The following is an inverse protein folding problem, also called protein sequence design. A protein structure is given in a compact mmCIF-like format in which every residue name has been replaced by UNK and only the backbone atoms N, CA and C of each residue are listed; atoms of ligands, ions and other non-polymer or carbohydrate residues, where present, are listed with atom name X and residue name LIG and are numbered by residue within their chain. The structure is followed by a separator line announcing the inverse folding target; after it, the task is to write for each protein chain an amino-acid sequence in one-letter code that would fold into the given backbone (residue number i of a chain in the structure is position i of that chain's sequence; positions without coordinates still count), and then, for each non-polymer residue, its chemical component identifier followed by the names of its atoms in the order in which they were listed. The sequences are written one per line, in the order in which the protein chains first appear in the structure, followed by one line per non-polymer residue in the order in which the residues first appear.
data_IF_593516507695
#
_entry.id   IF_593516507695
#
_cell.length_a   1.000
_cell.length_b   1.000
_cell.length_c   1.000
_cell.angle_alpha   90.00
_cell.angle_beta   90.00
_cell.angle_gamma   90.00
#
_symmetry.space_group_name_H-M   'P 1'
#
loop_
_entity.id
_entity.type
_entity.pdbx_description
1 polymer ?
#
# COMPACT_ATOMS: atom_id res chain seq x y z
N UNK A 1 -9.55 -2.34 2.88
CA UNK A 1 -8.25 -2.88 3.85
C UNK A 1 -7.72 -3.85 2.74
N UNK A 2 -6.39 -3.51 2.18
CA UNK A 2 -5.51 -4.59 1.93
C UNK A 2 -4.34 -4.54 2.44
N UNK A 3 -3.99 -5.57 3.17
CA UNK A 3 -3.14 -5.53 3.60
C UNK A 3 -1.29 -6.17 2.77
N UNK A 4 -0.53 -4.90 2.67
CA UNK A 4 0.20 -5.83 2.06
C UNK A 4 1.21 -6.46 2.91
N UNK A 5 1.67 -7.65 2.79
CA UNK A 5 2.51 -8.34 3.47
C UNK A 5 3.92 -8.47 2.63
N UNK A 6 4.99 -7.46 2.91
CA UNK A 6 6.44 -7.36 1.91
C UNK A 6 7.34 -8.70 2.78
N UNK A 7 7.08 -9.03 3.82
CA UNK A 7 7.55 -10.53 3.88
C UNK A 7 7.37 -11.82 4.02
N UNK A 8 7.59 -12.40 3.29
CA UNK A 8 7.78 -14.46 3.07
C UNK A 8 8.67 -14.85 3.78
N UNK A 9 10.04 -14.13 4.04
CA UNK A 9 10.98 -14.98 4.44
C UNK A 9 11.65 -14.82 5.69
N UNK A 10 11.14 -15.83 6.61
CA UNK A 10 11.26 -15.57 7.87
C UNK A 10 12.62 -15.06 8.51
N UNK A 11 13.53 -15.16 7.63
CA UNK A 11 14.81 -14.34 7.52
C UNK A 11 14.87 -13.07 8.27
N UNK A 12 13.99 -12.00 7.56
CA UNK A 12 13.55 -10.82 7.71
C UNK A 12 12.51 -10.34 8.85
N UNK A 13 12.19 -11.45 9.50
CA UNK A 13 11.54 -11.06 11.02
C UNK A 13 12.38 -11.55 12.41
N UNK A 14 13.31 -12.73 11.64
CA UNK A 14 14.43 -12.50 12.80
C UNK A 14 15.47 -11.40 12.77
N UNK A 15 15.53 -11.09 11.69
CA UNK A 15 16.81 -9.99 11.73
C UNK A 15 16.23 -8.67 12.28
N UNK A 16 14.93 -8.23 11.97
CA UNK A 16 14.06 -7.26 13.09
C UNK A 16 14.25 -7.47 14.41
N UNK A 17 14.14 -8.50 15.00
CA UNK A 17 13.95 -9.19 16.10
C UNK A 17 15.28 -8.85 16.91
N UNK A 18 16.57 -9.15 16.29
CA UNK A 18 17.36 -9.21 16.62
C UNK A 18 17.98 -7.32 16.46
N UNK A 19 17.43 -6.96 15.61
CA UNK A 19 17.94 -5.26 15.84
C UNK A 19 16.92 -4.53 16.96
N UNK A 20 16.00 -5.14 17.18
CA UNK A 20 15.47 -4.35 18.44
C UNK A 20 15.60 -4.88 19.32
N UNK A 21 16.48 -6.15 19.49
CA UNK A 21 16.92 -7.15 20.78
C UNK A 21 18.27 -5.86 21.22
N UNK A 22 18.69 -5.44 20.04
CA UNK A 22 20.44 -5.05 20.41
C UNK A 22 20.07 -3.37 20.55
N UNK A 23 18.46 -2.65 20.76
CA UNK A 23 17.95 -1.19 21.18
C UNK A 23 19.03 -0.03 20.38
N UNK A 24 19.34 -0.56 19.16
CA UNK A 24 20.19 0.28 18.21
C UNK A 24 19.24 1.39 17.42
N UNK A 25 18.78 1.96 17.78
CA UNK A 25 17.92 3.38 17.25
C UNK A 25 18.35 4.11 16.15
N UNK A 26 19.30 4.09 15.97
CA UNK A 26 19.63 4.58 14.72
C UNK A 26 19.42 3.49 12.74
N UNK A 27 19.63 2.52 13.75
CA UNK A 27 19.02 1.25 12.36
C UNK A 27 17.49 1.20 12.65
N UNK A 28 16.96 1.36 13.49
CA UNK A 28 14.99 1.35 12.72
C UNK A 28 15.00 2.40 11.85
N UNK A 29 15.80 3.75 12.24
CA UNK A 29 15.55 4.80 11.86
C UNK A 29 15.67 4.60 10.29
N UNK A 30 17.33 4.24 9.86
CA UNK A 30 17.70 3.45 8.69
C UNK A 30 16.36 2.78 7.80
N UNK A 31 16.21 1.78 8.42
CA UNK A 31 15.06 0.93 7.71
C UNK A 31 13.86 1.69 7.50
N UNK A 32 13.32 2.66 8.14
CA UNK A 32 12.44 3.49 8.16
C UNK A 32 12.26 4.50 7.17
N UNK A 33 13.59 5.20 7.67
CA UNK A 33 14.12 5.71 5.83
C UNK A 33 13.77 5.09 4.56
N UNK A 34 14.51 4.03 4.62
CA UNK A 34 14.54 2.94 3.29
C UNK A 34 12.79 2.82 2.96
N UNK A 35 12.12 2.23 4.30
CA UNK A 35 10.75 2.39 3.51
C UNK A 35 9.98 3.47 3.35
N UNK A 36 10.13 4.98 3.61
CA UNK A 36 9.11 6.07 3.04
C UNK A 36 9.78 5.80 2.03
N UNK A 37 11.36 5.90 1.19
CA UNK A 37 11.85 6.53 -0.02
C UNK A 37 11.10 5.18 -1.02
N UNK A 38 10.73 4.16 -0.78
CA UNK A 38 10.03 2.89 -0.84
C UNK A 38 8.61 3.27 -1.68
N UNK A 39 8.23 3.97 -0.05
CA UNK A 39 6.45 3.81 -0.59
C UNK A 39 5.82 5.41 -0.96
N UNK A 40 7.32 6.25 -0.52
CA UNK A 40 7.06 7.69 -1.49
C UNK A 40 5.52 7.81 -2.31
N UNK A 41 6.02 7.37 -3.75
CA UNK A 41 5.07 7.42 -4.72
C UNK A 41 4.04 6.40 -4.59
N UNK A 42 3.53 5.56 -3.72
CA UNK A 42 2.68 4.55 -3.76
C UNK A 42 1.21 5.22 -3.87
N UNK A 43 1.28 6.16 -2.85
CA UNK A 43 -0.35 7.03 -2.99
C UNK A 43 -0.80 7.67 -4.30
N UNK A 44 0.34 7.95 -5.01
CA UNK A 44 0.06 8.57 -6.56
C UNK A 44 -0.24 7.48 -7.45
N UNK A 45 0.66 6.49 -7.55
CA UNK A 45 0.52 4.95 -8.03
C UNK A 45 -1.34 4.69 -7.98
N UNK A 46 -1.61 4.25 -6.86
CA UNK A 46 -2.86 4.43 -6.66
C UNK A 46 -3.92 4.89 -7.15
N UNK A 47 -3.66 6.63 -7.08
CA UNK A 47 -4.37 7.83 -7.28
C UNK A 47 -4.75 7.11 -9.49
N UNK A 48 -3.45 7.64 -9.70
CA UNK A 48 -3.62 6.86 -11.18
C UNK A 48 -4.43 5.96 -11.61
N UNK A 49 -3.87 4.83 -10.77
CA UNK A 49 -4.76 3.42 -10.88
C UNK A 49 -5.53 3.84 -10.88
N UNK A 50 -6.78 4.58 -9.88
CA UNK A 50 -8.24 4.72 -9.93
C UNK A 50 -8.49 5.52 -10.94
N UNK A 51 -7.91 6.10 -11.54
CA UNK A 51 -8.96 6.83 -12.68
C UNK A 51 -8.51 6.36 -14.39
N UNK A 52 -7.45 5.45 -13.88
CA UNK A 52 -7.49 4.41 -15.20
C UNK A 52 -8.60 3.23 -15.59
N UNK A 53 -8.85 2.75 -14.12
CA UNK A 53 -9.94 1.63 -14.23
C UNK A 53 -11.28 2.01 -13.59
N UNK A 54 -11.16 2.55 -12.80
CA UNK A 54 -12.89 3.50 -12.54
C UNK A 54 -13.48 4.08 -13.58
N UNK A 55 -15.09 3.77 -13.25
CA UNK A 55 -15.74 4.89 -13.91
C UNK A 55 -15.41 5.92 -14.15
N UNK A 56 -15.06 6.69 -15.52
CA UNK A 56 -15.45 8.52 -15.41
C UNK A 56 -16.69 9.15 -15.60
N UNK A 57 -17.50 8.47 -15.99
CA UNK A 57 -19.14 8.56 -15.70
C UNK A 57 -19.37 8.49 -14.53
N UNK A 58 -20.20 9.32 -13.80
CA UNK A 58 -20.97 9.98 -12.42
C UNK A 58 -19.96 10.12 -11.63
N UNK A 59 -18.33 10.94 -11.37
CA UNK A 59 -17.89 11.29 -10.20
C UNK A 59 -17.23 10.54 -9.51
N UNK A 60 -17.34 9.07 -9.64
CA UNK A 60 -16.92 7.84 -8.95
C UNK A 60 -15.23 8.19 -8.69
N UNK A 61 -14.58 8.01 -9.73
CA UNK A 61 -13.22 8.13 -10.31
C UNK A 61 -12.32 9.11 -9.12
N UNK A 62 -13.10 10.47 -10.04
CA UNK A 62 -12.61 11.82 -9.33
C UNK A 62 -12.73 11.43 -7.55
N UNK A 63 -13.54 11.51 -7.43
CA UNK A 63 -13.99 11.19 -5.65
C UNK A 63 -13.03 10.16 -5.04
N UNK A 64 -12.93 9.30 -5.71
CA UNK A 64 -11.69 8.05 -5.00
C UNK A 64 -10.54 9.05 -5.09
N UNK A 65 -9.85 9.28 -6.77
CA UNK A 65 -8.27 10.20 -6.83
C UNK A 65 -8.29 11.16 -6.02
N UNK A 66 -9.65 11.71 -4.89
CA UNK A 66 -9.29 13.24 -4.22
C UNK A 66 -9.28 12.43 -2.78
N UNK A 67 -9.84 11.01 -2.64
CA UNK A 67 -9.83 10.32 -1.16
C UNK A 67 -8.46 10.57 -0.56
N UNK A 68 -8.61 10.23 0.82
CA UNK A 68 -7.28 10.37 1.30
C UNK A 68 -6.55 8.81 1.61
N UNK A 69 -5.43 8.71 0.90
CA UNK A 69 -4.71 7.43 0.42
C UNK A 69 -3.52 7.44 1.32
N UNK A 70 -3.52 6.69 2.90
CA UNK A 70 -2.29 7.12 3.70
C UNK A 70 -1.72 5.83 3.72
N UNK A 71 -0.22 5.69 3.69
CA UNK A 71 0.74 4.76 4.01
C UNK A 71 0.54 4.84 5.21
N UNK A 72 0.43 3.82 6.72
CA UNK A 72 0.72 3.52 7.42
C UNK A 72 1.39 2.23 7.61
N UNK A 73 2.72 2.72 8.55
CA UNK A 73 3.63 1.87 8.99
C UNK A 73 3.56 0.97 9.94
N UNK A 74 3.76 -0.25 9.88
CA UNK A 74 3.31 -1.12 10.88
C UNK A 74 4.18 -1.35 12.14
N UNK A 75 5.03 -1.86 11.26
CA UNK A 75 6.62 -2.41 11.38
C UNK A 75 7.51 -1.69 9.99
N UNK A 76 8.84 -1.77 11.44
CA UNK A 76 10.34 -1.23 9.96
C UNK A 76 10.07 -2.65 8.71
N UNK A 77 9.30 -3.76 8.46
CA UNK A 77 9.10 -4.40 7.95
C UNK A 77 8.06 -4.87 7.47
N UNK A 78 6.83 -3.91 7.44
CA UNK A 78 5.50 -4.03 7.27
C UNK A 78 4.92 -2.39 6.91
N UNK A 79 4.50 -2.53 5.95
CA UNK A 79 3.29 -1.56 5.50
C UNK A 79 1.97 -1.84 5.63
N UNK A 80 1.30 -1.28 5.90
CA UNK A 80 0.01 -1.32 5.38
C UNK A 80 -0.73 0.13 4.99
N UNK A 81 -1.67 0.11 3.65
CA UNK A 81 -2.26 0.90 3.03
C UNK A 81 -3.47 0.91 3.35
N UNK A 82 -3.65 2.38 4.33
CA UNK A 82 -4.94 2.40 4.81
C UNK A 82 -6.09 3.58 3.31
N UNK A 83 -6.77 3.59 2.94
CA UNK A 83 -7.24 4.47 2.03
C UNK A 83 -9.00 4.99 3.05
N UNK A 84 -8.62 5.95 2.84
CA UNK A 84 -9.90 6.29 4.04
C UNK A 84 -10.66 7.45 3.04
N UNK A 85 -11.98 7.26 3.23
CA UNK A 85 -12.76 8.64 2.47
C UNK A 85 -13.41 7.55 1.09
N UNK A 86 -13.12 6.46 0.93
CA UNK A 86 -13.60 5.71 -0.20
C UNK A 86 -15.04 4.47 0.31
N UNK A 87 -15.80 4.84 -0.32
CA UNK A 87 -17.06 3.91 0.37
C UNK A 87 -16.55 2.69 -0.44
N UNK A 88 -16.56 1.63 0.08
CA UNK A 88 -17.27 0.07 -0.42
C UNK A 88 -15.89 -0.23 -1.02
N UNK A 89 -14.82 0.29 -0.53
CA UNK A 89 -12.68 -0.07 -1.41
C UNK A 89 -12.95 -1.31 -1.70
N UNK A 90 -13.30 -2.49 -0.68
CA UNK A 90 -13.24 -3.57 -0.77
C UNK A 90 -14.19 -4.14 -2.05
N UNK A 91 -15.01 -3.67 -2.28
CA UNK A 91 -16.23 -4.11 -3.37
C UNK A 91 -15.98 -3.65 -4.53
N UNK A 92 -15.31 -1.64 -4.92
CA UNK A 92 -14.90 -1.61 -5.92
C UNK A 92 -13.44 -2.42 -6.26
N UNK A 93 -12.96 -2.54 -5.67
CA UNK A 93 -11.25 -3.50 -5.75
C UNK A 93 -11.64 -5.26 -6.36
N UNK A 94 -13.02 -5.27 -5.95
CA UNK A 94 -13.57 -6.78 -6.50
C UNK A 94 -13.96 -6.68 -7.95
N UNK A 95 -14.21 -5.09 -7.98
CA UNK A 95 -14.87 -4.68 -9.49
C UNK A 95 -16.10 -4.33 -9.98
N UNK A 96 -16.86 -4.18 -8.25
CA UNK A 96 -18.53 -3.90 -8.10
C UNK A 96 -18.33 -2.67 -7.43
N UNK A 97 -19.66 -1.95 -7.81
CA UNK A 97 -20.21 -0.82 -7.11
C UNK A 97 -21.39 -0.88 -6.54
N UNK A 98 -21.94 -0.38 -5.37
CA UNK A 98 -23.15 -0.39 -4.63
C UNK A 98 -23.63 1.47 -4.75
N UNK A 99 -24.74 1.11 -6.33
CA UNK A 99 -25.14 2.88 -5.95
C UNK A 99 -26.71 3.58 -6.47
N UNK A 100 -27.24 4.54 -5.83
CA UNK A 100 -28.59 4.55 -5.62
C UNK A 100 -28.60 4.65 -6.94
N UNK A 101 -29.77 4.56 -7.60
CA UNK A 101 -30.05 4.91 -9.13
C UNK A 101 -31.08 6.52 -9.04
N UNK A 102 -30.68 7.06 -9.98
CA UNK A 102 -31.38 8.70 -10.11
C UNK A 102 -33.04 8.26 -10.01
N UNK A 103 -33.11 9.60 -9.42
CA UNK A 103 -34.53 9.98 -9.13
C UNK A 103 -35.88 9.19 -8.00
N UNK A 104 -35.52 7.76 -8.12
CA UNK A 104 -36.22 6.67 -7.37
C UNK A 104 -35.44 6.00 -6.42
N UNK A 105 -33.91 6.06 -6.19
CA UNK A 105 -33.40 5.65 -4.89
C UNK A 105 -33.48 3.93 -4.31
N UNK A 106 -33.97 3.27 -5.68
CA UNK A 106 -33.61 1.73 -5.19
C UNK A 106 -31.70 1.88 -5.87
N UNK A 107 -31.35 1.17 -4.49
CA UNK A 107 -29.78 0.58 -4.87
C UNK A 107 -29.51 -0.36 -5.83
N UNK A 108 -28.45 -0.29 -6.58
CA UNK A 108 -28.13 -0.82 -7.57
C UNK A 108 -27.12 -1.22 -7.45
N UNK A 109 -26.53 -2.61 -7.54
CA UNK A 109 -25.48 -3.69 -7.72
C UNK A 109 -24.48 -3.92 -8.96
N UNK A 110 -23.90 -3.33 -9.57
CA UNK A 110 -23.56 -3.08 -10.63
C UNK A 110 -21.90 -3.46 -10.72
N UNK A 111 -21.57 -4.36 -11.77
CA UNK A 111 -20.11 -4.62 -12.34
C UNK A 111 -19.46 -3.65 -13.14
N UNK A 112 -18.23 -3.86 -12.36
CA UNK A 112 -17.05 -2.79 -13.17
C UNK A 112 -15.71 -3.58 -13.60
N UNK A 113 -15.70 -4.18 -14.58
CA UNK A 113 -14.61 -5.23 -14.87
C UNK A 113 -13.71 -4.62 -15.09
N UNK A 114 -13.29 -3.47 -15.37
CA UNK A 114 -12.24 -2.89 -14.96
C UNK A 114 -11.74 -2.40 -13.64
N UNK A 115 -12.37 -1.91 -12.72
CA UNK A 115 -11.93 -1.64 -11.74
C UNK A 115 -11.10 -3.07 -10.98
N UNK A 116 -11.27 -3.98 -11.29
CA UNK A 116 -11.21 -5.18 -10.43
C UNK A 116 -9.43 -4.94 -10.39
N UNK A 117 -9.09 -5.15 -8.78
CA UNK A 117 -7.81 -4.99 -8.95
C UNK A 117 -7.28 -3.66 -8.88
N UNK A 118 -7.69 -2.42 -8.75
CA UNK A 118 -7.46 -1.34 -9.01
C UNK A 118 -6.50 -0.64 -8.26
N UNK A 119 -7.00 -0.80 -7.04
CA UNK A 119 -6.15 -0.47 -5.56
C UNK A 119 -4.88 -1.90 -5.33
N UNK A 120 -5.31 -3.06 -5.81
CA UNK A 120 -4.02 -4.00 -5.29
C UNK A 120 -2.60 -4.19 -6.30
N UNK A 121 -3.33 -3.73 -7.43
CA UNK A 121 -2.54 -3.90 -9.12
C UNK A 121 -1.19 -2.94 -8.22
N UNK A 122 -1.02 -1.31 -8.35
CA UNK A 122 -0.32 -0.78 -8.45
C UNK A 122 0.75 -0.99 -6.70
N UNK A 123 -0.03 -1.13 -5.79
CA UNK A 123 0.86 -2.07 -4.92
C UNK A 123 1.65 -2.94 -5.13
N UNK A 124 0.87 -4.27 -5.68
CA UNK A 124 1.80 -5.39 -6.50
C UNK A 124 2.87 -4.81 -7.11
N UNK A 125 2.38 -4.40 -7.99
CA UNK A 125 3.75 -3.65 -8.85
C UNK A 125 4.66 -2.70 -8.25
N UNK A 126 4.84 -2.23 -7.56
CA UNK A 126 5.77 -1.50 -6.28
C UNK A 126 6.47 -2.38 -5.42
N UNK A 127 6.05 -3.32 -5.12
CA UNK A 127 6.40 -4.61 -3.91
C UNK A 127 7.87 -4.90 -4.00
N UNK A 128 8.43 -5.01 -5.70
CA UNK A 128 9.92 -5.63 -6.01
C UNK A 128 10.62 -4.52 -5.45
N UNK A 129 10.26 -3.48 -6.11
CA UNK A 129 10.91 -1.82 -5.55
C UNK A 129 11.06 -1.85 -3.87
N UNK A 130 9.86 -1.52 -2.95
CA UNK A 130 9.97 -1.93 -1.78
C UNK A 130 11.22 -2.80 -1.29
N UNK A 131 11.05 -4.13 -1.49
CA UNK A 131 11.72 -5.36 -1.48
C UNK A 131 13.17 -4.99 -1.36
N UNK A 132 13.32 -4.41 -2.76
CA UNK A 132 15.09 -3.98 -2.76
C UNK A 132 15.48 -2.85 -2.46
N UNK A 133 14.55 -1.61 -1.99
CA UNK A 133 15.52 -0.84 -0.87
C UNK A 133 15.42 -1.38 0.63
N UNK A 134 14.46 -1.92 0.96
CA UNK A 134 14.58 -2.79 2.38
C UNK A 134 15.66 -3.85 2.25
N UNK A 135 15.88 -4.47 1.19
CA UNK A 135 17.53 -5.15 1.52
C UNK A 135 18.76 -4.54 1.23
N UNK A 136 18.37 -3.71 0.52
CA UNK A 136 19.94 -1.88 0.64
C UNK A 136 19.95 -1.74 1.79
N UNK A 137 18.88 -1.17 2.60
CA UNK A 137 18.96 -0.85 4.09
C UNK A 137 19.47 -1.80 5.35
N UNK A 138 18.72 -3.31 4.82
CA UNK A 138 19.60 -4.39 5.50
C UNK A 138 21.24 -4.35 5.32
N UNK A 139 21.43 -4.59 3.85
CA UNK A 139 23.13 -4.83 3.70
C UNK A 139 23.65 -3.24 4.35
N UNK A 140 23.40 -2.07 3.93
CA UNK A 140 23.70 -1.54 5.02
C UNK A 140 24.51 -1.60 6.57
N UNK A 141 23.36 -1.67 6.83
CA UNK A 141 23.10 -1.90 8.18
C UNK A 141 23.79 -3.32 8.97
N UNK A 142 24.00 -4.44 8.03
CA UNK A 142 24.96 -5.65 8.52
C UNK A 142 26.70 -5.06 8.19
N UNK A 143 26.86 -4.46 7.16
CA UNK A 143 27.75 -4.00 7.12
C UNK A 143 28.30 -3.06 8.48
N UNK A 144 27.40 -2.41 8.87
CA UNK A 144 28.32 -1.54 10.24
C UNK A 144 28.19 -2.39 10.83
N UNK A 145 27.47 -3.50 11.64
CA UNK A 145 27.38 -4.51 12.69
C UNK A 145 28.68 -4.94 12.77
N UNK A 146 28.99 -5.98 11.32
CA UNK A 146 29.82 -6.62 11.16
C UNK A 146 31.48 -6.14 10.99
N UNK A 147 31.44 -4.69 10.57
CA UNK A 147 32.44 -4.24 10.37
C UNK A 147 32.81 -3.05 11.55
N UNK A 148 33.11 -4.50 12.48
CA UNK A 148 34.46 -3.91 13.58
C UNK A 148 35.97 -4.57 12.53
#
# INVERSE_FOLDING_TARGET
MTDIRISDNGEVKLLAARLRAMANGGLQRELATGLDKATKHLDLDVRESALEHLPKRGGLAEVVASSHIEVAKITPLRVRIIARGISQLALLNKGFVNHPTYGHRPWRFEAIAKARGWFDRPLQKSAPAVRRELERAMNRTARRIVGK
#
